data_IF_692561484965
#
_entry.id   IF_692561484965
#
_cell.length_a   1.000
_cell.length_b   1.000
_cell.length_c   1.000
_cell.angle_alpha   90.00
_cell.angle_beta   90.00
_cell.angle_gamma   90.00
#
_symmetry.space_group_name_H-M   'P 1'
#
loop_
_entity.id
_entity.type
_entity.pdbx_description
1 polymer ?
#
# COMPACT_ATOMS: atom_id res chain seq x y z
N UNK A 1 22.64 14.39 -32.84
CA UNK A 1 23.15 13.79 -31.77
C UNK A 1 21.38 13.36 -30.68
N UNK A 2 20.90 12.03 -30.98
CA UNK A 2 19.43 11.81 -30.63
C UNK A 2 19.72 11.46 -28.91
N UNK A 3 19.22 11.74 -28.10
CA UNK A 3 19.25 11.15 -26.50
C UNK A 3 18.44 9.84 -26.48
N UNK A 4 19.03 8.58 -26.60
CA UNK A 4 17.99 7.57 -26.80
C UNK A 4 17.50 7.21 -25.16
N UNK A 5 16.64 7.40 -24.81
CA UNK A 5 15.93 6.89 -23.24
C UNK A 5 15.65 5.87 -23.47
N UNK A 6 15.43 5.03 -22.21
CA UNK A 6 15.26 3.43 -22.77
C UNK A 6 13.68 2.96 -22.26
N UNK A 7 13.20 2.49 -23.04
CA UNK A 7 11.79 2.60 -23.82
C UNK A 7 11.40 1.16 -22.75
N UNK A 8 10.78 1.59 -21.02
CA UNK A 8 10.29 0.58 -19.88
C UNK A 8 8.81 1.14 -20.42
N UNK A 9 8.37 1.91 -20.90
CA UNK A 9 7.07 2.68 -20.34
C UNK A 9 6.06 1.89 -21.55
N UNK A 10 5.85 0.84 -21.82
CA UNK A 10 4.81 0.58 -23.30
C UNK A 10 3.58 -0.37 -22.19
N UNK A 11 4.13 0.05 -21.09
CA UNK A 11 2.41 -1.07 -20.37
C UNK A 11 1.45 0.41 -20.80
N UNK A 12 1.21 1.03 -21.42
CA UNK A 12 0.28 2.31 -22.16
C UNK A 12 -1.51 2.52 -22.50
N UNK A 13 -1.67 1.54 -22.00
CA UNK A 13 -3.07 1.73 -21.66
C UNK A 13 -4.06 0.79 -20.87
N UNK A 14 -5.06 0.77 -20.20
CA UNK A 14 -5.55 2.17 -19.68
C UNK A 14 -5.65 2.69 -18.43
N UNK A 15 -4.85 2.56 -17.33
CA UNK A 15 -4.90 2.43 -16.00
C UNK A 15 -4.06 3.72 -16.07
N UNK A 16 -3.97 4.95 -16.03
CA UNK A 16 -3.06 5.59 -15.62
C UNK A 16 -3.04 6.96 -15.40
N UNK A 17 -3.95 7.28 -14.48
CA UNK A 17 -4.46 8.24 -13.48
C UNK A 17 -3.94 8.45 -11.79
N UNK A 18 -3.93 6.89 -11.53
CA UNK A 18 -3.57 6.08 -10.17
C UNK A 18 -1.95 6.46 -10.25
N UNK A 19 -1.16 5.61 -11.02
CA UNK A 19 0.21 5.48 -10.91
C UNK A 19 1.01 6.41 -11.05
N UNK A 20 0.54 7.79 -11.01
CA UNK A 20 1.63 8.92 -10.95
C UNK A 20 1.79 9.42 -10.13
N UNK A 21 0.90 9.07 -8.79
CA UNK A 21 1.21 9.93 -7.10
C UNK A 21 2.54 9.18 -6.55
N UNK A 22 3.03 9.73 -6.05
CA UNK A 22 4.86 9.06 -5.98
C UNK A 22 4.22 8.23 -4.48
N UNK A 23 4.83 7.13 -3.86
CA UNK A 23 4.62 6.29 -3.12
C UNK A 23 4.25 7.13 -1.59
N UNK A 24 5.23 8.27 -1.58
CA UNK A 24 5.16 8.80 0.01
C UNK A 24 3.73 9.49 0.28
N UNK A 25 3.84 9.87 -1.25
CA UNK A 25 1.82 10.44 -0.86
C UNK A 25 0.95 9.64 -0.65
N UNK A 26 0.72 8.19 -0.64
CA UNK A 26 -0.15 7.10 -0.93
C UNK A 26 0.30 6.98 0.56
N UNK A 27 1.24 6.78 1.10
CA UNK A 27 2.02 6.63 2.35
C UNK A 27 1.36 7.10 3.32
N UNK A 28 1.27 8.60 2.79
CA UNK A 28 0.47 9.74 3.98
C UNK A 28 -0.77 9.69 3.90
N UNK A 29 -1.37 9.20 2.84
CA UNK A 29 -3.35 9.14 3.12
C UNK A 29 -3.30 8.01 3.63
N UNK A 30 -2.70 6.66 3.31
CA UNK A 30 -3.12 5.54 4.52
C UNK A 30 -2.69 5.72 5.94
N UNK A 31 -1.91 6.98 6.39
CA UNK A 31 -1.60 6.95 7.75
C UNK A 31 -2.66 7.62 8.53
N UNK A 32 -3.63 8.11 7.42
CA UNK A 32 -5.22 8.97 8.10
C UNK A 32 -6.15 7.80 7.89
N UNK A 33 -5.92 6.58 7.47
CA UNK A 33 -6.93 5.99 7.33
C UNK A 33 -7.08 4.56 8.30
N UNK A 34 -7.99 4.10 9.06
CA UNK A 34 -8.20 3.19 8.88
C UNK A 34 -7.98 1.93 8.83
N UNK A 35 -7.56 0.56 9.84
CA UNK A 35 -7.17 -0.74 9.37
C UNK A 35 -8.41 -1.51 8.43
N UNK A 36 -9.56 -0.83 8.64
CA UNK A 36 -10.75 -1.44 8.08
C UNK A 36 -10.69 -1.34 6.84
N UNK A 37 -10.41 0.15 6.42
CA UNK A 37 -10.56 0.82 5.03
C UNK A 37 -9.27 0.45 4.36
N UNK A 38 -8.02 0.39 4.71
CA UNK A 38 -6.92 -0.25 4.14
C UNK A 38 -7.10 -1.86 3.37
N UNK A 39 -8.21 -2.70 4.46
CA UNK A 39 -8.40 -4.02 3.90
C UNK A 39 -9.50 -4.03 2.95
N UNK A 40 -10.29 -2.69 3.32
CA UNK A 40 -10.99 -2.85 2.09
C UNK A 40 -10.39 -2.28 0.41
N UNK A 41 -9.28 -1.33 0.70
CA UNK A 41 -8.47 -0.81 -0.58
C UNK A 41 -7.35 -2.00 -1.25
N UNK A 42 -7.22 -3.21 -0.24
CA UNK A 42 -6.41 -3.90 -0.89
C UNK A 42 -7.04 -4.65 -1.62
N UNK A 43 -8.29 -5.10 -2.06
CA UNK A 43 -8.87 -5.55 -2.66
C UNK A 43 -9.83 -4.82 -4.28
N UNK A 44 -9.51 -3.71 -4.14
CA UNK A 44 -9.76 -2.83 -5.30
C UNK A 44 -8.80 -2.98 -6.18
N UNK A 45 -7.53 -3.33 -6.17
CA UNK A 45 -6.43 -3.16 -7.50
C UNK A 45 -5.17 -3.96 -7.01
N UNK A 46 -4.22 -4.62 -7.35
CA UNK A 46 -3.03 -4.98 -7.61
C UNK A 46 -2.09 -3.87 -7.11
N UNK A 47 -1.89 -2.83 -7.20
CA UNK A 47 -1.59 -1.77 -6.74
C UNK A 47 -1.55 -2.02 -5.62
N UNK A 48 -2.87 -1.11 -4.83
CA UNK A 48 -3.30 -0.99 -3.57
C UNK A 48 -2.94 -2.24 -2.22
N UNK A 49 -3.42 -3.34 -3.46
CA UNK A 49 -2.63 -4.70 -2.58
C UNK A 49 -1.50 -4.46 -2.06
N UNK A 50 -0.68 -3.89 -3.68
CA UNK A 50 1.12 -4.09 -3.14
C UNK A 50 1.39 -2.98 -1.90
N UNK A 51 0.70 -1.88 -2.21
CA UNK A 51 1.33 -0.82 -1.15
C UNK A 51 0.59 -0.67 0.34
N UNK A 52 -0.75 -0.87 0.20
CA UNK A 52 -1.01 -1.71 1.92
C UNK A 52 -0.63 -2.31 2.64
N UNK A 53 0.07 -3.59 1.92
CA UNK A 53 0.54 -4.39 2.68
C UNK A 53 1.27 -4.41 4.04
N UNK A 54 2.37 -3.32 3.64
CA UNK A 54 3.11 -2.53 4.88
C UNK A 54 2.58 -2.05 6.13
N UNK A 55 1.59 -0.86 5.50
CA UNK A 55 0.36 -0.71 6.92
C UNK A 55 0.04 -1.15 7.46
N UNK A 56 -0.89 -2.19 6.51
CA UNK A 56 -1.75 -3.42 7.33
C UNK A 56 -0.72 -4.27 8.43
N UNK A 57 0.31 -4.36 8.35
CA UNK A 57 0.99 -5.79 8.76
C UNK A 57 2.15 -4.86 10.27
N UNK A 58 1.65 -3.07 10.15
CA UNK A 58 3.14 -2.36 10.96
C UNK A 58 2.46 -2.56 12.26
N UNK A 59 1.08 -2.49 12.44
CA UNK A 59 0.67 -2.70 13.79
C UNK A 59 -0.06 -4.36 14.20
N UNK A 60 0.86 -4.85 14.33
CA UNK A 60 0.36 -5.93 14.63
C UNK A 60 0.42 -6.02 16.45
N UNK A 61 -1.23 -5.31 16.90
CA UNK A 61 -0.89 -5.31 18.44
C UNK A 61 -1.51 -7.04 18.32
N UNK A 62 -0.74 -7.72 19.93
CA UNK A 62 -1.11 -8.95 20.16
C UNK A 62 -1.82 -8.81 21.06
N UNK A 63 -3.02 -9.36 20.88
CA UNK A 63 -4.36 -9.52 22.08
C UNK A 63 -4.52 -10.92 22.60
N UNK A 64 -3.29 -11.03 23.13
CA UNK A 64 -3.25 -12.57 23.73
C UNK A 64 -3.71 -12.66 25.01
N UNK A 65 -4.18 -13.99 26.05
CA UNK A 65 -4.96 -13.92 27.39
C UNK A 65 -3.25 -13.26 28.04
N UNK A 66 -3.39 -12.36 29.24
CA UNK A 66 -2.32 -11.99 29.78
C UNK A 66 -1.94 -12.54 31.14
N UNK A 67 -0.71 -13.53 30.57
CA UNK A 67 -0.40 -14.41 31.39
C UNK A 67 0.09 -14.19 32.90
N UNK A 68 0.21 -12.95 32.98
CA UNK A 68 0.30 -12.48 34.98
C UNK A 68 -0.39 -12.88 35.59
N UNK A 69 -1.75 -13.36 35.42
CA UNK A 69 -2.97 -14.48 36.42
C UNK A 69 -2.51 -16.16 36.16
N UNK A 70 -1.35 -16.45 35.42
CA UNK A 70 -1.10 -18.06 35.93
C UNK A 70 -0.02 -17.94 37.06
N UNK A 71 -0.43 -18.16 38.30
CA UNK A 71 0.33 -18.52 39.07
C UNK A 71 0.02 -19.92 40.09
#
# INVERSE_FOLDING_TARGET
>A
MSLQFPNENLLFTNSYRISRLPIEIWHECWSHSDRDDLRRLVSVCRLFRQLCRKPLFRTLRYIGPDLSNVT
#
